data_IF_177676332211
#
_entry.id   IF_177676332211
#
_cell.length_a   1.000
_cell.length_b   1.000
_cell.length_c   1.000
_cell.angle_alpha   90.00
_cell.angle_beta   90.00
_cell.angle_gamma   90.00
#
_symmetry.space_group_name_H-M   'P 1'
#
loop_
_entity.id
_entity.type
_entity.pdbx_description
1 polymer ?
#
# COMPACT_ATOMS: atom_id res chain seq x y z
N UNK A 1 -11.66 0.12 8.98
CA UNK A 1 -11.29 1.78 8.27
C UNK A 1 -9.92 1.57 8.36
N UNK A 2 -9.09 0.77 8.04
CA UNK A 2 -7.77 0.51 7.54
C UNK A 2 -8.09 0.06 6.19
N UNK A 3 -8.55 -0.66 5.15
CA UNK A 3 -9.20 -0.82 4.16
C UNK A 3 -9.54 0.33 3.23
N UNK A 4 -10.14 1.21 3.60
CA UNK A 4 -10.43 2.70 2.86
C UNK A 4 -9.35 3.76 3.22
N UNK A 5 -8.49 3.64 4.03
CA UNK A 5 -7.71 4.57 4.14
C UNK A 5 -6.04 4.02 3.05
N UNK A 6 -6.02 2.73 3.16
CA UNK A 6 -5.05 1.84 2.28
C UNK A 6 -5.43 2.17 0.83
N UNK A 7 -6.72 2.10 0.74
CA UNK A 7 -7.09 2.74 -0.98
C UNK A 7 -6.79 3.73 -1.36
N UNK A 8 -7.60 5.14 -0.66
CA UNK A 8 -6.90 5.79 -0.50
C UNK A 8 -5.58 6.03 -0.67
N UNK A 9 -4.55 5.76 0.12
CA UNK A 9 -3.01 5.95 -0.33
C UNK A 9 -2.84 5.39 -1.67
N UNK A 10 -3.12 3.94 -1.80
CA UNK A 10 -2.53 3.54 -3.35
C UNK A 10 -3.41 4.37 -4.60
N UNK A 11 -4.84 4.89 -4.35
CA UNK A 11 -5.25 5.92 -5.34
C UNK A 11 -4.59 7.28 -5.89
N UNK A 12 -4.09 7.60 -4.65
CA UNK A 12 -2.85 8.58 -4.64
C UNK A 12 -1.00 8.38 -5.00
N UNK A 13 -1.03 7.17 -5.08
CA UNK A 13 0.52 5.84 -5.63
C UNK A 13 0.02 5.69 -6.62
N UNK A 14 -0.63 5.55 -7.34
CA UNK A 14 -1.16 4.46 -8.48
C UNK A 14 -1.97 5.95 -9.46
N UNK A 15 -1.82 6.39 -9.49
CA UNK A 15 -2.79 7.09 -10.08
C UNK A 15 -3.21 6.92 -11.66
N UNK A 16 -2.43 5.88 -12.35
CA UNK A 16 -3.23 5.41 -13.80
C UNK A 16 -4.57 4.13 -13.28
N UNK A 17 -4.74 3.31 -12.12
CA UNK A 17 -5.30 2.32 -12.11
C UNK A 17 -6.50 2.93 -11.13
N UNK A 18 -6.37 4.50 -10.60
CA UNK A 18 -7.34 5.69 -9.80
C UNK A 18 -8.82 4.56 -9.78
N UNK A 19 -9.25 4.46 -11.29
CA UNK A 19 -10.75 4.23 -11.25
C UNK A 19 -11.43 2.73 -11.37
N UNK A 20 -9.97 1.49 -11.60
CA UNK A 20 -10.63 0.10 -11.16
C UNK A 20 -10.09 0.31 -9.58
N UNK A 21 -9.29 1.06 -8.53
CA UNK A 21 -9.40 0.92 -7.16
C UNK A 21 -10.03 1.55 -6.71
N UNK A 22 -11.13 2.41 -7.60
CA UNK A 22 -12.48 3.01 -6.93
C UNK A 22 -13.75 2.27 -6.93
N UNK A 23 -13.49 0.88 -7.98
CA UNK A 23 -14.85 0.45 -8.25
C UNK A 23 -14.95 -1.48 -7.60
N UNK A 24 -13.62 -1.29 -6.65
CA UNK A 24 -13.56 -2.45 -6.65
C UNK A 24 -14.11 -2.95 -5.08
N UNK A 25 -14.90 -4.23 -4.82
CA UNK A 25 -15.83 -4.34 -3.80
C UNK A 25 -14.91 -6.16 -3.33
N UNK A 26 -13.51 -6.15 -4.16
CA UNK A 26 -13.21 -8.08 -3.85
C UNK A 26 -12.52 -7.96 -2.51
N UNK A 27 -12.57 -8.78 -1.44
CA UNK A 27 -12.45 -9.29 -0.12
C UNK A 27 -10.87 -9.08 -0.24
N UNK A 28 -10.13 -10.02 -1.63
CA UNK A 28 -8.69 -10.15 -1.38
C UNK A 28 -7.85 -8.56 -1.52
N UNK A 29 -8.67 -8.20 -2.51
CA UNK A 29 -8.13 -6.44 -2.48
C UNK A 29 -7.96 -5.76 -1.21
N UNK A 30 -9.09 -5.72 -0.93
CA UNK A 30 -9.54 -5.41 0.63
C UNK A 30 -8.33 -5.35 1.75
N UNK A 31 -8.21 -6.96 1.25
CA UNK A 31 -7.18 -7.64 2.02
C UNK A 31 -5.40 -6.65 2.13
N UNK A 32 -5.23 -6.27 0.56
CA UNK A 32 -4.15 -6.38 0.17
C UNK A 32 -3.95 -4.28 0.53
N UNK A 33 -4.87 -3.99 0.70
CA UNK A 33 -5.61 -2.43 0.88
C UNK A 33 -4.95 -1.98 2.28
N UNK A 34 -5.30 -2.99 3.83
CA UNK A 34 -5.06 -2.97 4.42
C UNK A 34 -3.39 -3.50 5.24
N UNK A 35 -2.80 -4.51 4.08
CA UNK A 35 -1.58 -4.26 4.58
C UNK A 35 -0.47 -3.41 3.88
N UNK A 36 -1.02 -2.28 2.60
CA UNK A 36 -0.45 -1.23 2.38
C UNK A 36 -0.23 -0.24 3.28
N UNK A 37 -2.11 0.05 3.47
CA UNK A 37 -2.16 1.07 4.92
C UNK A 37 -1.01 0.65 5.73
N UNK A 38 -0.72 -0.53 6.67
CA UNK A 38 -0.28 -0.90 7.73
C UNK A 38 1.42 -0.53 7.49
N UNK A 39 2.03 -1.25 6.27
CA UNK A 39 3.37 -0.93 5.76
C UNK A 39 3.58 0.73 5.80
N UNK A 40 2.90 1.20 5.14
CA UNK A 40 3.19 2.82 4.98
C UNK A 40 3.01 3.29 6.37
N UNK A 41 2.04 2.92 7.06
CA UNK A 41 2.23 3.68 8.92
C UNK A 41 3.44 2.88 9.52
N UNK A 42 4.20 2.22 9.31
CA UNK A 42 5.08 1.48 10.17
C UNK A 42 6.18 2.54 9.48
N UNK A 43 6.80 2.50 7.93
CA UNK A 43 7.20 3.02 7.28
C UNK A 43 7.35 4.55 7.44
N UNK A 44 6.36 5.18 7.73
CA UNK A 44 6.47 6.28 8.43
C UNK A 44 6.98 6.81 9.64
N UNK A 45 6.57 5.72 10.35
CA UNK A 45 7.02 5.48 11.84
C UNK A 45 8.54 5.65 11.99
N UNK A 46 9.47 4.55 11.15
CA UNK A 46 10.11 4.22 10.95
C UNK A 46 11.50 5.49 10.59
N UNK A 47 10.66 6.39 9.45
CA UNK A 47 11.43 7.41 8.98
C UNK A 47 11.28 8.48 10.36
N UNK A 48 10.35 8.71 10.67
CA UNK A 48 10.25 9.62 11.89
C UNK A 48 10.79 9.24 13.33
N UNK A 49 11.68 7.98 13.72
CA UNK A 49 11.91 7.87 14.72
C UNK A 49 13.55 8.10 15.25
N UNK A 50 13.72 8.55 15.92
CA UNK A 50 15.21 8.87 16.50
C UNK A 50 15.85 7.12 17.05
N UNK A 51 17.14 6.87 17.13
CA UNK A 51 18.00 6.92 15.72
C UNK A 51 17.18 6.54 15.08
N UNK A 52 17.41 6.74 13.41
CA UNK A 52 16.91 5.92 12.17
C UNK A 52 17.09 4.82 11.95
N UNK A 53 16.46 3.77 11.48
CA UNK A 53 16.94 2.15 11.43
C UNK A 53 16.93 2.16 9.79
N UNK A 54 18.05 3.08 8.94
CA UNK A 54 17.85 2.95 7.51
C UNK A 54 17.62 1.05 7.44
N UNK A 55 17.38 0.44 8.03
CA UNK A 55 17.41 -1.04 7.32
C UNK A 55 15.97 -1.17 7.30
N UNK A 56 15.25 -1.03 8.51
CA UNK A 56 13.78 -1.07 8.51
C UNK A 56 13.43 -0.31 7.47
N UNK A 57 13.54 0.90 7.29
CA UNK A 57 13.01 1.78 6.42
C UNK A 57 13.62 1.13 4.88
N UNK A 58 14.60 1.03 4.65
CA UNK A 58 14.45 0.09 3.36
C UNK A 58 13.57 -0.68 3.13
N UNK A 59 13.61 -1.94 4.45
CA UNK A 59 12.77 -3.26 3.89
C UNK A 59 10.86 -2.82 3.73
N UNK A 60 10.54 -1.73 4.58
CA UNK A 60 9.61 -1.47 4.48
C UNK A 60 9.25 -0.65 3.32
N UNK A 61 10.00 0.21 2.82
CA UNK A 61 10.28 0.46 1.18
C UNK A 61 9.76 -0.79 -0.05
N UNK A 62 10.39 -1.76 0.67
CA UNK A 62 10.40 -2.99 -0.46
C UNK A 62 8.56 -3.15 -0.48
N UNK A 63 8.18 -3.66 0.81
CA UNK A 63 7.20 -4.04 1.07
C UNK A 63 6.07 -3.51 0.81
N UNK A 64 6.30 -2.14 0.42
CA UNK A 64 5.06 -0.99 -0.27
C UNK A 64 5.18 -1.24 -1.18
N UNK A 65 5.89 -1.44 -2.03
CA UNK A 65 6.69 -1.56 -3.99
C UNK A 65 5.56 -3.23 -3.79
N UNK A 66 6.48 -3.89 -3.59
CA UNK A 66 5.73 -5.36 -3.92
C UNK A 66 4.27 -5.25 -3.95
N UNK A 67 3.42 -4.65 -2.48
CA UNK A 67 1.94 -4.77 -2.51
C UNK A 67 1.42 -3.75 -3.41
N UNK A 68 2.24 -2.91 -4.10
CA UNK A 68 1.32 -1.74 -4.92
C UNK A 68 1.73 -2.69 -6.50
N UNK A 69 2.54 -3.30 -6.75
CA UNK A 69 2.74 -4.29 -7.75
C UNK A 69 2.00 -5.27 -7.94
N UNK A 70 1.61 -5.97 -6.90
CA UNK A 70 0.34 -7.34 -6.93
C UNK A 70 -0.63 -6.53 -6.84
N UNK A 71 -1.00 -5.43 -6.35
CA UNK A 71 -2.34 -4.64 -6.86
C UNK A 71 -2.29 -3.96 -8.69
N UNK A 72 -1.42 -4.13 -9.19
CA UNK A 72 -1.87 -3.47 -10.53
C UNK A 72 -1.28 -5.06 -11.45
N UNK A 73 -1.35 -6.15 -10.88
CA UNK A 73 -1.50 -7.56 -11.10
C UNK A 73 -2.37 -7.33 -11.70
N UNK A 74 -3.12 -7.64 -10.21
CA UNK A 74 -4.19 -8.39 -9.35
C UNK A 74 -5.39 -7.50 -10.43
N UNK A 75 -5.34 -6.09 -10.24
CA UNK A 75 -6.44 -5.18 -11.35
C UNK A 75 -5.88 -5.35 -13.04
N UNK A 76 -5.03 -5.42 -13.20
CA UNK A 76 -4.56 -5.24 -15.22
C UNK A 76 -4.88 -6.98 -15.64
N UNK A 77 -4.72 -8.48 -14.60
CA UNK A 77 -5.17 -9.37 -15.13
C UNK A 77 -6.51 -9.97 -15.02
N UNK A 78 -7.45 -9.07 -14.82
CA UNK A 78 -8.93 -9.55 -14.51
C UNK A 78 -10.02 -8.75 -15.45
#
# INVERSE_FOLDING_TARGET
MSRERGRRKLMLRLPDIRHLLAGVSSEALGEMFEAYDLAVDALDRFRNQWPREEKLVTEYEQICREIEQEIVVYCTER
#
